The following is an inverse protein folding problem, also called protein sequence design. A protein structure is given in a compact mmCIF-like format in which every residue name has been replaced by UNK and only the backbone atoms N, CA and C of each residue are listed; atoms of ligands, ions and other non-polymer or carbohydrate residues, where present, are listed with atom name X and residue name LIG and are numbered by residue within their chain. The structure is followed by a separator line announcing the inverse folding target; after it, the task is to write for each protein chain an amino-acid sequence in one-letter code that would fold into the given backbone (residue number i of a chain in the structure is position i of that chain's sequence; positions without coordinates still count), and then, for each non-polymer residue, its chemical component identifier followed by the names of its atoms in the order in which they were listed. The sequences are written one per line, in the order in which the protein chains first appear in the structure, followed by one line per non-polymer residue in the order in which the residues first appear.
data_IF_244648567990
#
_entry.id   IF_244648567990
#
_cell.length_a   1.000
_cell.length_b   1.000
_cell.length_c   1.000
_cell.angle_alpha   90.00
_cell.angle_beta   90.00
_cell.angle_gamma   90.00
#
_symmetry.space_group_name_H-M   'P 1'
#
loop_
_entity.id
_entity.type
_entity.pdbx_description
1 polymer ?
#
# COMPACT_ATOMS: atom_id res chain seq x y z
N UNK A 1 6.24 -13.02 39.98
CA UNK A 1 5.45 -12.29 38.64
C UNK A 1 6.14 -11.23 38.54
N UNK A 2 6.67 -10.43 39.35
CA UNK A 2 8.28 -9.18 38.91
C UNK A 2 9.08 -9.01 38.47
N UNK A 3 9.83 -10.55 38.22
CA UNK A 3 10.60 -10.71 37.35
C UNK A 3 10.55 -11.22 36.41
N UNK A 4 9.33 -11.78 35.75
CA UNK A 4 8.93 -12.48 34.36
C UNK A 4 8.52 -11.23 33.60
N UNK A 5 8.28 -9.75 34.37
CA UNK A 5 7.70 -8.37 33.94
C UNK A 5 9.13 -7.75 33.56
N UNK A 6 10.06 -7.66 34.55
CA UNK A 6 11.76 -7.10 33.91
C UNK A 6 12.05 -7.81 33.20
N UNK A 7 11.88 -9.36 32.72
CA UNK A 7 12.62 -9.99 31.64
C UNK A 7 12.18 -9.97 30.54
N UNK A 8 10.42 -9.70 30.52
CA UNK A 8 9.88 -9.40 28.85
C UNK A 8 10.31 -7.82 28.88
N UNK A 9 10.25 -7.01 29.69
CA UNK A 9 10.37 -5.39 29.38
C UNK A 9 12.09 -5.54 28.72
N UNK A 10 12.65 -6.19 29.03
CA UNK A 10 14.54 -6.19 28.69
C UNK A 10 14.62 -6.94 27.47
N UNK A 11 13.52 -7.81 27.42
CA UNK A 11 13.58 -8.55 25.84
C UNK A 11 13.03 -7.57 25.29
N UNK A 12 11.65 -7.09 25.16
CA UNK A 12 11.27 -6.25 24.59
C UNK A 12 11.94 -4.58 24.06
N UNK A 13 12.81 -4.01 24.64
CA UNK A 13 13.63 -2.97 25.12
C UNK A 13 15.27 -3.58 24.18
N UNK A 14 15.69 -4.65 24.74
CA UNK A 14 16.72 -5.35 23.69
C UNK A 14 16.88 -5.60 22.59
N UNK A 15 15.35 -5.97 21.56
CA UNK A 15 15.17 -6.75 20.60
C UNK A 15 14.72 -5.14 19.44
N UNK A 16 15.59 -4.13 19.92
CA UNK A 16 14.98 -2.75 18.83
C UNK A 16 14.86 -3.49 17.41
N UNK A 17 14.22 -3.37 16.59
CA UNK A 17 14.16 -3.69 15.19
C UNK A 17 15.07 -3.09 14.37
N UNK A 18 15.79 -3.24 13.59
CA UNK A 18 16.79 -3.09 12.76
C UNK A 18 15.55 -2.88 11.37
N UNK A 19 15.74 -1.04 11.95
CA UNK A 19 14.73 -0.59 10.51
C UNK A 19 15.68 -0.97 9.54
N UNK A 20 14.94 -1.47 7.94
CA UNK A 20 15.19 -2.40 6.89
C UNK A 20 16.15 -0.78 6.32
N UNK A 21 16.97 -0.85 5.69
CA UNK A 21 17.16 0.58 4.79
C UNK A 21 16.67 0.31 3.69
N UNK A 22 15.57 1.78 3.47
CA UNK A 22 14.84 2.12 2.40
C UNK A 22 15.41 2.35 1.32
N UNK A 23 14.77 1.46 0.07
CA UNK A 23 15.46 1.58 -1.20
C UNK A 23 14.88 2.68 -2.01
N UNK A 24 15.37 3.54 -2.14
CA UNK A 24 15.50 4.74 -3.02
C UNK A 24 15.06 4.69 -4.46
N UNK A 25 15.40 3.51 -5.25
CA UNK A 25 14.81 3.51 -6.20
C UNK A 25 13.78 3.43 -6.70
N UNK A 26 12.95 3.91 -7.92
CA UNK A 26 11.72 3.65 -8.14
C UNK A 26 12.04 2.69 -8.81
N UNK A 27 10.70 2.23 -8.51
CA UNK A 27 10.15 0.56 -9.18
C UNK A 27 8.66 0.66 -9.51
N UNK A 28 8.48 -0.45 -10.45
CA UNK A 28 6.84 -1.04 -11.04
C UNK A 28 5.99 -1.47 -10.06
N UNK A 29 4.75 -0.99 -10.33
CA UNK A 29 3.87 -2.07 -9.53
C UNK A 29 3.23 -2.41 -10.44
N UNK A 30 3.30 -4.11 -10.74
CA UNK A 30 2.41 -4.44 -12.15
C UNK A 30 1.22 -5.22 -10.94
N UNK A 31 0.34 -5.56 -11.82
CA UNK A 31 -1.01 -6.63 -11.21
C UNK A 31 -0.64 -8.00 -10.87
N UNK A 32 -0.40 -8.82 -10.35
CA UNK A 32 -0.34 -10.07 -10.06
C UNK A 32 -0.83 -10.76 -10.79
N UNK A 33 -1.94 -10.81 -11.29
CA UNK A 33 -2.71 -11.76 -12.04
C UNK A 33 -2.15 -11.35 -13.79
N UNK A 34 -2.26 -10.10 -14.29
CA UNK A 34 -2.11 -9.75 -15.62
C UNK A 34 -0.82 -9.04 -15.92
N UNK A 35 0.18 -8.89 -15.41
CA UNK A 35 1.20 -8.20 -15.26
C UNK A 35 0.99 -6.75 -15.71
N UNK A 36 -0.25 -6.33 -15.65
CA UNK A 36 -0.68 -4.65 -16.52
C UNK A 36 0.33 -4.22 -15.27
N UNK A 37 0.63 -2.93 -16.04
CA UNK A 37 1.48 -2.17 -15.31
C UNK A 37 0.18 -1.16 -14.47
N UNK A 38 0.50 -1.03 -13.15
CA UNK A 38 -0.62 -0.39 -12.37
C UNK A 38 -0.11 1.11 -11.51
N UNK A 39 1.44 1.36 -11.14
CA UNK A 39 1.49 3.08 -10.71
C UNK A 39 3.21 2.67 -10.80
N UNK A 40 4.40 3.34 -10.37
CA UNK A 40 5.23 3.49 -9.75
C UNK A 40 5.40 3.65 -8.47
N UNK A 41 6.21 3.73 -7.62
CA UNK A 41 6.58 3.37 -6.06
C UNK A 41 6.73 4.57 -5.73
N UNK A 42 7.14 5.73 -6.44
CA UNK A 42 7.29 6.88 -6.50
C UNK A 42 5.53 7.78 -6.19
N UNK A 43 5.05 7.50 -6.85
CA UNK A 43 3.28 7.38 -6.52
C UNK A 43 2.87 6.93 -5.30
N UNK A 44 3.33 6.44 -4.71
CA UNK A 44 3.12 5.78 -3.55
C UNK A 44 3.09 6.87 -2.09
N UNK A 45 1.90 6.86 -1.21
CA UNK A 45 2.03 7.99 -0.31
C UNK A 45 1.92 6.79 0.89
N UNK A 46 1.98 7.06 2.30
CA UNK A 46 1.41 6.17 3.30
C UNK A 46 0.65 7.37 4.13
N UNK A 47 -0.29 6.99 4.45
CA UNK A 47 -1.13 7.66 5.09
C UNK A 47 -1.71 6.37 6.59
N UNK A 48 -1.19 7.73 7.64
CA UNK A 48 -1.71 6.98 9.29
C UNK A 48 -0.38 5.56 9.64
N UNK A 49 0.93 6.10 8.80
CA UNK A 49 2.12 5.09 8.82
C UNK A 49 1.85 3.19 8.24
N UNK A 50 0.36 2.71 8.27
CA UNK A 50 0.05 1.63 7.86
C UNK A 50 -0.43 1.17 6.39
N UNK A 51 -1.00 2.67 6.19
CA UNK A 51 -2.06 2.59 4.56
C UNK A 51 -1.16 2.81 3.54
N UNK A 52 -1.27 2.34 2.27
CA UNK A 52 -0.14 2.77 1.32
C UNK A 52 -1.41 3.35 0.30
N UNK A 53 -1.66 4.38 -0.66
CA UNK A 53 -2.59 4.85 -0.99
C UNK A 53 -1.43 5.46 -2.24
N UNK A 54 -2.14 5.34 -3.62
CA UNK A 54 -1.51 6.03 -5.05
C UNK A 54 -2.07 7.34 -5.13
N UNK A 55 -1.58 8.26 -5.42
CA UNK A 55 -1.40 9.18 -6.09
C UNK A 55 -1.41 9.74 -7.48
N UNK A 56 -2.10 10.52 -8.10
CA UNK A 56 -2.26 10.97 -9.44
C UNK A 56 -3.48 10.39 -10.45
N UNK A 57 -3.78 11.17 -11.42
CA UNK A 57 -4.46 10.47 -12.23
C UNK A 57 -4.88 9.46 -13.10
N UNK A 58 -3.07 9.27 -13.60
CA UNK A 58 -3.20 8.38 -14.24
C UNK A 58 -3.80 6.61 -13.52
N UNK A 59 -3.23 6.42 -12.33
CA UNK A 59 -3.44 4.94 -11.99
C UNK A 59 -4.80 5.18 -11.61
N UNK A 60 -6.08 6.35 -11.33
CA UNK A 60 -7.22 6.17 -11.32
C UNK A 60 -7.99 5.58 -12.42
N UNK A 61 -7.39 5.61 -14.21
CA UNK A 61 -7.91 4.56 -15.03
C UNK A 61 -7.00 2.97 -14.74
N UNK A 62 -6.49 3.11 -14.25
CA UNK A 62 -5.73 1.33 -13.78
C UNK A 62 -6.42 0.64 -12.75
N UNK A 63 -7.15 1.31 -12.69
CA UNK A 63 -8.61 0.29 -12.01
C UNK A 63 -9.68 0.88 -11.75
N UNK A 64 -10.82 -0.40 -11.81
CA UNK A 64 -12.34 0.00 -11.50
C UNK A 64 -13.13 -0.36 -10.53
N UNK A 65 -14.00 0.22 -9.86
CA UNK A 65 -15.00 0.22 -8.42
C UNK A 65 -15.60 -0.62 -8.35
N UNK A 66 -16.09 -1.60 -7.49
CA UNK A 66 -17.20 -2.23 -7.03
C UNK A 66 -17.76 -1.79 -5.65
N UNK A 67 -19.28 -1.36 -5.24
CA UNK A 67 -19.33 -1.30 -3.91
C UNK A 67 -19.22 -2.28 -3.05
N UNK A 68 -18.60 -2.08 -1.87
CA UNK A 68 -18.23 -2.42 -0.92
C UNK A 68 -18.92 -3.59 -0.33
N UNK A 69 -19.20 -4.82 -0.12
CA UNK A 69 -20.34 -5.91 0.16
C UNK A 69 -20.88 -5.61 1.65
N UNK A 70 -20.06 -4.92 2.35
CA UNK A 70 -20.08 -4.16 4.05
C UNK A 70 -19.09 -2.55 4.26
N UNK A 71 -19.71 -1.73 3.88
CA UNK A 71 -19.39 -0.98 4.22
C UNK A 71 -18.90 -1.00 5.68
N UNK A 72 -17.72 0.11 6.21
CA UNK A 72 -17.38 0.02 7.49
C UNK A 72 -16.60 1.24 7.67
N UNK A 73 -16.65 2.32 8.92
CA UNK A 73 -15.85 3.01 9.02
C UNK A 73 -15.03 2.81 10.47
N UNK A 74 -13.70 3.02 10.24
CA UNK A 74 -12.42 3.19 11.09
C UNK A 74 -11.34 3.97 11.39
N UNK A 75 -11.61 4.43 12.80
CA UNK A 75 -11.03 5.96 12.62
C UNK A 75 -11.16 7.35 11.58
N UNK A 76 -10.54 7.74 10.89
CA UNK A 76 -10.97 8.74 9.57
C UNK A 76 -10.80 7.93 8.35
N UNK A 77 -10.95 6.66 8.65
CA UNK A 77 -11.29 5.85 7.01
C UNK A 77 -12.37 5.25 7.22
N UNK A 78 -13.33 5.05 6.43
CA UNK A 78 -14.79 5.17 5.47
C UNK A 78 -14.93 4.24 4.20
N UNK A 79 -14.73 2.92 4.42
CA UNK A 79 -14.56 1.75 3.31
C UNK A 79 -15.98 1.96 2.37
N UNK A 80 -15.88 2.65 1.13
CA UNK A 80 -16.61 2.74 0.11
C UNK A 80 -16.96 1.68 -0.79
N UNK A 81 -15.57 1.47 -1.61
CA UNK A 81 -15.46 0.29 -2.63
C UNK A 81 -14.40 -0.41 -2.77
N UNK A 82 -14.29 -2.03 -3.29
CA UNK A 82 -12.96 -2.23 -3.88
C UNK A 82 -12.93 -2.13 -4.98
N UNK A 83 -11.60 -2.08 -5.14
CA UNK A 83 -10.85 -1.39 -6.51
C UNK A 83 -10.24 -2.78 -7.19
N UNK A 84 -10.52 -2.70 -8.31
CA UNK A 84 -9.67 -4.18 -9.08
C UNK A 84 -9.53 -3.61 -10.46
N UNK A 85 -8.44 -4.24 -11.04
CA UNK A 85 -7.54 -4.17 -12.03
C UNK A 85 -8.66 -3.64 -13.06
N UNK A 86 -8.45 -2.86 -14.04
CA UNK A 86 -9.18 -2.20 -15.36
C UNK A 86 -8.96 -2.89 -16.27
N UNK A 87 -8.32 -3.83 -16.65
CA UNK A 87 -8.06 -4.89 -17.79
C UNK A 87 -9.31 -5.63 -17.80
N UNK A 88 -9.48 -5.80 -19.62
CA UNK A 88 -10.23 -6.97 -19.45
C UNK A 88 -10.12 -7.96 -19.40
N UNK A 89 -11.18 -9.00 -18.83
CA UNK A 89 -10.85 -10.48 -18.11
C UNK A 89 -9.71 -10.68 -16.88
N UNK A 90 -9.39 -9.39 -16.50
CA UNK A 90 -8.54 -9.68 -14.73
C UNK A 90 -9.21 -9.50 -14.05
N UNK A 91 -9.73 -8.65 -13.32
CA UNK A 91 -10.68 -8.14 -12.33
C UNK A 91 -10.37 -8.87 -11.05
N UNK A 92 -8.50 -8.53 -11.03
CA UNK A 92 -8.10 -8.75 -9.93
C UNK A 92 -8.21 -8.02 -8.53
N UNK A 93 -8.18 -8.41 -7.84
CA UNK A 93 -8.59 -7.73 -6.07
C UNK A 93 -7.22 -6.89 -5.88
N UNK A 94 -7.30 -5.13 -6.01
CA UNK A 94 -6.15 -4.74 -5.96
C UNK A 94 -6.20 -4.16 -4.19
N UNK A 95 -7.20 -3.85 -4.05
CA UNK A 95 -7.44 -3.10 -2.44
C UNK A 95 -8.95 -2.94 -2.68
N UNK A 96 -9.03 -1.19 -1.53
CA UNK A 96 -10.38 -0.88 -1.09
C UNK A 96 -9.91 0.60 -1.84
N UNK A 97 -11.12 1.09 -2.16
CA UNK A 97 -11.20 2.57 -2.20
C UNK A 97 -12.04 3.00 -0.86
N UNK A 98 -11.46 4.32 0.09
CA UNK A 98 -11.97 4.73 1.23
C UNK A 98 -11.95 6.23 1.38
N UNK A 99 -13.03 6.88 1.70
CA UNK A 99 -12.87 8.25 2.44
C UNK A 99 -12.01 8.58 3.36
N UNK A 100 -10.92 9.03 3.51
CA UNK A 100 -10.02 9.69 4.18
C UNK A 100 -10.33 11.02 4.67
N UNK A 101 -10.97 10.99 5.41
CA UNK A 101 -11.03 12.55 6.28
C UNK A 101 -11.91 12.94 5.06
N UNK A 102 -11.58 14.26 4.17
CA UNK A 102 -12.35 14.52 2.85
C UNK A 102 -11.96 14.20 1.94
N UNK A 103 -10.89 13.39 1.66
CA UNK A 103 -10.49 12.74 0.52
C UNK A 103 -10.98 11.66 -0.03
N UNK A 104 -11.65 11.35 -1.40
CA UNK A 104 -11.49 10.13 -1.73
C UNK A 104 -10.65 8.90 -2.05
N UNK A 105 -9.55 8.23 -2.01
CA UNK A 105 -8.13 7.48 -2.06
C UNK A 105 -8.37 5.89 -2.44
N UNK A 106 -7.67 5.59 -3.17
CA UNK A 106 -7.55 4.28 -3.60
C UNK A 106 -6.27 3.76 -1.97
N UNK A 107 -6.50 2.53 -1.43
CA UNK A 107 -5.86 2.13 -0.74
C UNK A 107 -5.57 0.55 -1.58
N UNK A 108 -4.20 0.19 -1.33
CA UNK A 108 -3.82 -0.88 -1.91
C UNK A 108 -3.19 -1.79 -1.55
N UNK A 109 -2.97 -3.12 -1.58
CA UNK A 109 -2.46 -4.04 -1.24
C UNK A 109 -1.53 -4.45 -1.48
N UNK A 110 -0.29 -4.75 -1.17
CA UNK A 110 1.43 -4.94 -2.16
C UNK A 110 1.23 -6.53 -2.72
N UNK A 111 0.28 -7.88 -1.71
CA UNK A 111 -0.24 -8.78 -2.35
C UNK A 111 -0.42 -9.51 -3.75
N UNK A 112 -1.35 -8.12 -3.68
CA UNK A 112 -1.57 -7.94 -5.28
C UNK A 112 -1.19 -7.75 -6.39
N UNK A 113 0.15 -7.48 -6.15
CA UNK A 113 0.70 -6.76 -7.28
C UNK A 113 2.44 -7.38 -7.25
N UNK A 114 2.98 -7.38 -8.36
CA UNK A 114 4.82 -7.62 -8.77
C UNK A 114 5.56 -6.23 -8.48
N UNK A 115 6.48 -6.54 -7.66
CA UNK A 115 7.20 -4.97 -8.02
C UNK A 115 8.41 -5.60 -8.95
N UNK A 116 8.75 -4.81 -9.78
CA UNK A 116 9.22 -4.56 -11.20
C UNK A 116 10.53 -3.66 -10.74
N UNK A 117 11.64 -4.23 -11.09
CA UNK A 117 12.66 -3.13 -10.47
C UNK A 117 13.00 -2.53 -12.03
N UNK A 118 13.20 -1.45 -12.44
CA UNK A 118 13.08 -0.60 -13.61
C UNK A 118 14.60 -1.04 -14.30
N UNK A 119 15.66 -0.69 -13.65
CA UNK A 119 17.10 -0.83 -14.73
C UNK A 119 16.73 -2.46 -15.08
N UNK A 120 17.15 -3.88 -13.82
CA UNK A 120 17.00 -4.98 -13.53
C UNK A 120 15.96 -5.68 -15.09
N UNK A 121 14.55 -5.38 -14.56
CA UNK A 121 13.41 -5.98 -15.08
C UNK A 121 13.39 -6.95 -13.62
N UNK A 122 14.02 -7.38 -12.88
CA UNK A 122 14.13 -7.93 -11.90
C UNK A 122 12.62 -8.31 -10.92
N UNK A 123 11.70 -9.07 -10.94
CA UNK A 123 10.16 -9.22 -10.43
C UNK A 123 10.19 -9.91 -8.93
N UNK A 124 10.11 -9.23 -8.02
CA UNK A 124 10.09 -9.99 -6.57
C UNK A 124 8.35 -9.89 -5.95
N UNK A 125 7.72 -10.60 -5.54
CA UNK A 125 6.05 -10.48 -4.68
C UNK A 125 6.65 -10.14 -2.99
N UNK A 126 5.75 -9.95 -2.57
CA UNK A 126 5.56 -9.34 -0.96
C UNK A 126 4.41 -9.86 -0.55
N UNK A 127 4.24 -10.28 0.52
CA UNK A 127 3.02 -10.51 0.65
C UNK A 127 2.79 -9.16 2.28
N UNK A 128 3.67 -8.49 2.59
CA UNK A 128 3.08 -7.66 3.48
C UNK A 128 4.09 -6.29 2.92
N UNK A 129 3.49 -4.94 3.47
CA UNK A 129 4.12 -3.63 3.26
C UNK A 129 5.46 -3.54 3.71
N UNK A 130 5.06 -3.75 5.04
CA UNK A 130 6.43 -4.42 6.09
C UNK A 130 7.71 -5.04 5.35
N UNK A 131 7.45 -5.73 4.67
CA UNK A 131 8.75 -6.57 4.13
C UNK A 131 9.16 -6.43 2.73
N UNK A 132 8.86 -5.05 2.64
CA UNK A 132 9.23 -4.42 1.04
C UNK A 132 9.87 -3.22 1.48
N UNK A 133 11.50 -2.90 1.46
CA UNK A 133 12.39 -1.85 1.97
C UNK A 133 11.55 -0.26 0.92
N UNK A 134 10.57 -0.09 0.72
CA UNK A 134 9.87 1.36 0.24
C UNK A 134 10.23 2.35 1.04
N UNK A 135 11.14 3.50 0.40
CA UNK A 135 10.73 4.56 0.91
C UNK A 135 9.22 5.07 1.07
N UNK A 136 8.88 5.45 2.71
CA UNK A 136 7.75 5.44 2.84
C UNK A 136 7.66 7.33 2.79
N UNK A 137 7.13 7.62 2.15
CA UNK A 137 6.69 8.85 1.94
C UNK A 137 5.05 9.35 2.36
N UNK A 138 4.90 10.32 2.88
CA UNK A 138 3.40 10.31 4.24
C UNK A 138 3.14 11.38 2.96
N UNK A 139 1.60 11.05 3.30
CA UNK A 139 0.61 11.67 2.45
C UNK A 139 0.17 13.01 2.69
N UNK A 140 0.56 13.97 1.69
CA UNK A 140 0.25 15.41 1.70
C UNK A 140 -1.36 15.45 1.28
N UNK A 141 -1.98 16.32 1.81
CA UNK A 141 -3.38 16.83 1.31
C UNK A 141 -3.38 17.83 -0.37
N UNK A 142 -2.37 18.64 -0.49
CA UNK A 142 -1.70 19.09 -1.84
C UNK A 142 -1.87 18.57 -2.90
N UNK A 143 -1.63 17.56 -2.73
CA UNK A 143 -1.13 16.61 -3.62
C UNK A 143 -2.63 15.90 -4.25
N UNK A 144 -3.87 16.03 -3.80
CA UNK A 144 -5.24 15.54 -4.58
C UNK A 144 -5.81 16.88 -5.04
N UNK A 145 -5.25 17.96 -4.69
CA UNK A 145 -5.84 19.08 -5.36
C UNK A 145 -5.57 19.77 -6.51
N UNK A 146 -5.33 18.62 -7.18
CA UNK A 146 -4.81 19.49 -8.67
C UNK A 146 -4.97 18.57 -9.87
#
# INVERSE_FOLDING_TARGET
ILQIQIQEKFIRDSQAKVEPVPDKENKKLLCRKCKGFACYTADIRVVEDCHYAVVGDAFRKCYVTKLHPKPKTYGHFEKKSKIFCARENCCHDWGIHVKYKTFEIPVIKIESFVVEDIATGAQKLYAKWRDFPIEKIPFDATEMSK
#
